data_IF_775068890418
#
_entry.id   IF_775068890418
#
_cell.length_a   1.000
_cell.length_b   1.000
_cell.length_c   1.000
_cell.angle_alpha   90.00
_cell.angle_beta   90.00
_cell.angle_gamma   90.00
#
_symmetry.space_group_name_H-M   'P 1'
#
loop_
_entity.id
_entity.type
_entity.pdbx_description
1 polymer ?
#
# COMPACT_ATOMS: atom_id res chain seq x y z
N UNK A 1 -10.22 -4.36 9.22
CA UNK A 1 -9.39 -4.94 9.75
C UNK A 1 -8.09 -5.68 9.01
N UNK A 2 -9.11 -7.17 8.60
CA UNK A 2 -7.97 -7.49 7.77
C UNK A 2 -8.25 -7.36 6.45
N UNK A 3 -8.84 -6.51 5.92
CA UNK A 3 -8.66 -5.93 4.89
C UNK A 3 -7.54 -5.23 4.20
N UNK A 4 -6.75 -4.59 5.32
CA UNK A 4 -5.94 -3.92 5.60
C UNK A 4 -4.48 -4.97 4.62
N UNK A 5 -4.86 -6.51 5.71
CA UNK A 5 -3.69 -7.61 5.51
C UNK A 5 -3.89 -7.85 4.10
N UNK A 6 -5.22 -7.25 3.00
CA UNK A 6 -4.75 -7.98 1.88
C UNK A 6 -4.63 -6.64 0.87
N UNK A 7 -4.55 -5.43 1.03
CA UNK A 7 -3.80 -4.32 0.93
C UNK A 7 -2.35 -4.54 0.86
N UNK A 8 -1.85 -4.78 1.88
CA UNK A 8 -0.41 -5.25 2.56
C UNK A 8 -0.18 -6.58 1.58
N UNK A 9 -1.33 -7.56 1.43
CA UNK A 9 -0.89 -8.66 1.45
C UNK A 9 -1.25 -9.32 -0.18
N UNK A 10 -1.96 -8.35 -0.79
CA UNK A 10 -1.79 -8.18 -2.33
C UNK A 10 -0.46 -8.28 -2.99
N UNK A 11 -0.06 -7.13 -2.15
CA UNK A 11 1.94 -6.68 -2.54
C UNK A 11 2.91 -7.72 -1.78
N UNK A 12 2.17 -8.50 -1.20
CA UNK A 12 3.07 -9.13 -0.46
C UNK A 12 2.50 -10.69 0.11
N UNK A 13 1.34 -10.91 0.75
CA UNK A 13 0.86 -12.60 1.38
C UNK A 13 0.30 -13.05 0.70
N UNK A 14 -0.46 -12.81 -0.36
CA UNK A 14 -0.42 -13.99 -1.31
C UNK A 14 0.58 -15.17 -1.45
N UNK A 15 1.46 -14.88 -0.95
CA UNK A 15 2.74 -15.39 -1.45
C UNK A 15 3.58 -16.14 -0.40
N UNK A 16 2.98 -17.34 0.33
CA UNK A 16 3.76 -18.01 0.66
C UNK A 16 3.29 -19.60 0.97
N UNK A 17 3.97 -20.55 0.67
CA UNK A 17 3.85 -21.66 0.29
C UNK A 17 4.01 -22.40 1.73
N UNK A 18 2.96 -24.08 2.30
CA UNK A 18 3.16 -25.57 1.55
C UNK A 18 2.51 -26.59 1.19
N UNK A 19 2.79 -27.29 0.47
CA UNK A 19 1.91 -28.70 0.36
C UNK A 19 2.32 -29.58 1.29
N UNK A 20 0.92 -30.48 2.31
CA UNK A 20 0.71 -31.11 3.22
C UNK A 20 0.55 -32.31 2.48
N UNK A 21 1.58 -33.49 2.60
CA UNK A 21 1.07 -35.19 1.88
C UNK A 21 0.12 -35.27 3.09
N UNK A 22 -1.17 -35.48 2.85
CA UNK A 22 -2.12 -36.16 3.29
C UNK A 22 -1.45 -37.64 3.48
N UNK A 23 -1.26 -38.23 5.59
CA UNK A 23 -1.12 -39.84 5.03
C UNK A 23 -2.05 -40.79 4.83
N UNK A 24 -1.93 -41.71 4.42
CA UNK A 24 -3.31 -42.64 3.64
C UNK A 24 -3.94 -42.92 5.10
N UNK A 25 -4.96 -43.05 4.80
CA UNK A 25 -6.21 -43.69 6.06
C UNK A 25 -5.74 -45.50 6.34
N UNK A 26 -4.80 -45.18 6.72
CA UNK A 26 -4.32 -46.83 7.18
C UNK A 26 -3.59 -46.65 8.60
N UNK A 27 -4.43 -46.39 9.64
CA UNK A 27 -4.07 -46.90 11.62
C UNK A 27 -4.61 -46.47 12.34
N UNK A 28 -5.73 -47.75 12.21
CA UNK A 28 -6.82 -47.55 13.63
C UNK A 28 -5.64 -48.48 14.34
N UNK A 29 -4.80 -48.41 14.98
CA UNK A 29 -4.33 -48.73 16.67
C UNK A 29 -4.17 -48.07 17.68
N UNK A 30 -4.69 -48.40 19.05
CA UNK A 30 -4.02 -47.93 20.34
C UNK A 30 -4.36 -46.60 20.81
N UNK A 31 -5.60 -46.52 21.88
CA UNK A 31 -5.12 -46.72 23.11
C UNK A 31 -4.52 -46.00 23.58
N UNK A 32 -5.46 -44.88 24.52
CA UNK A 32 -5.00 -44.33 25.97
C UNK A 32 -3.24 -44.46 26.70
N UNK A 33 -2.75 -43.18 26.69
CA UNK A 33 -1.79 -42.45 27.39
C UNK A 33 -2.33 -41.98 28.26
N UNK A 34 -1.37 -41.46 29.42
CA UNK A 34 -2.30 -40.75 30.22
C UNK A 34 -1.59 -39.71 31.02
N UNK A 35 -2.02 -38.87 31.60
CA UNK A 35 -2.10 -37.43 31.91
C UNK A 35 -0.56 -36.65 31.67
N UNK A 36 0.12 -37.60 32.71
CA UNK A 36 1.57 -37.17 33.13
C UNK A 36 1.95 -36.67 31.54
N UNK A 37 2.16 -37.67 30.94
CA UNK A 37 2.50 -38.00 29.26
C UNK A 37 2.07 -36.49 28.15
N UNK A 38 0.89 -36.24 28.70
CA UNK A 38 0.93 -34.79 27.76
C UNK A 38 1.64 -33.19 28.47
N UNK A 39 1.30 -33.57 29.77
CA UNK A 39 2.53 -31.98 30.59
C UNK A 39 3.28 -32.45 30.17
N UNK A 40 4.75 -33.68 29.88
CA UNK A 40 5.59 -33.40 29.39
C UNK A 40 5.74 -33.00 28.18
N UNK A 41 4.73 -32.94 27.45
CA UNK A 41 4.75 -33.19 25.88
C UNK A 41 4.35 -31.71 25.62
N UNK A 42 3.53 -30.95 26.09
CA UNK A 42 3.25 -29.52 26.11
C UNK A 42 4.38 -28.72 26.84
N UNK A 43 5.25 -29.12 27.70
CA UNK A 43 6.86 -28.38 28.10
C UNK A 43 7.48 -28.51 27.48
N UNK A 44 7.40 -29.58 26.72
CA UNK A 44 8.72 -30.11 25.55
C UNK A 44 8.37 -29.16 24.37
N UNK A 45 7.25 -29.04 24.16
CA UNK A 45 6.61 -28.32 22.94
C UNK A 45 7.09 -26.38 22.97
N UNK A 46 6.95 -26.61 24.47
CA UNK A 46 7.64 -25.18 25.00
C UNK A 46 8.82 -24.80 24.42
N UNK A 47 9.74 -25.80 24.86
CA UNK A 47 10.83 -26.26 25.07
C UNK A 47 11.81 -25.62 23.85
N UNK A 48 11.37 -26.90 22.74
CA UNK A 48 12.01 -26.53 21.42
C UNK A 48 11.56 -25.45 20.88
N UNK A 49 10.69 -23.86 21.22
CA UNK A 49 10.31 -22.85 20.72
C UNK A 49 12.01 -21.95 20.83
N UNK A 50 12.71 -22.54 21.06
CA UNK A 50 14.00 -21.66 21.16
C UNK A 50 14.23 -21.28 20.02
N UNK A 51 14.38 -20.15 19.20
CA UNK A 51 14.68 -19.50 18.18
C UNK A 51 16.24 -19.66 17.47
N UNK A 52 16.64 -20.48 17.34
CA UNK A 52 18.33 -20.31 16.78
C UNK A 52 18.06 -20.65 15.24
N UNK A 53 18.00 -19.96 14.37
CA UNK A 53 18.43 -19.58 13.01
C UNK A 53 18.04 -20.61 11.59
N UNK A 54 16.79 -20.32 11.85
CA UNK A 54 16.69 -20.85 10.43
C UNK A 54 15.10 -20.02 9.86
N UNK A 55 14.65 -19.40 9.50
CA UNK A 55 13.69 -18.78 9.48
C UNK A 55 12.81 -19.85 8.45
N UNK A 56 12.28 -21.02 8.82
CA UNK A 56 11.46 -22.03 8.03
C UNK A 56 9.81 -21.53 7.85
N UNK A 57 9.46 -22.70 7.09
CA UNK A 57 8.02 -22.45 6.87
C UNK A 57 7.23 -22.78 8.11
N UNK A 58 7.84 -22.92 9.03
CA UNK A 58 6.98 -22.81 10.36
C UNK A 58 6.51 -21.25 10.86
N UNK A 59 7.70 -20.32 10.42
CA UNK A 59 7.03 -18.84 10.77
C UNK A 59 5.60 -18.39 9.90
N UNK A 60 5.76 -18.66 8.88
CA UNK A 60 4.12 -18.54 7.96
C UNK A 60 3.06 -18.94 8.16
N UNK A 61 3.37 -20.68 9.13
CA UNK A 61 2.10 -20.96 9.73
C UNK A 61 1.39 -20.60 10.63
N UNK A 62 2.31 -20.10 11.70
CA UNK A 62 1.72 -19.06 12.98
C UNK A 62 1.38 -18.17 12.61
N UNK A 63 1.62 -16.38 11.47
CA UNK A 63 1.39 -15.85 11.22
C UNK A 63 -0.23 -16.26 10.77
N UNK A 64 -0.34 -17.13 9.37
CA UNK A 64 -1.36 -17.88 9.35
C UNK A 64 -2.89 -18.21 10.47
N UNK A 65 -2.44 -18.73 11.41
CA UNK A 65 -2.93 -19.06 12.62
C UNK A 65 -3.27 -17.83 13.47
N UNK A 66 -3.00 -16.75 13.29
CA UNK A 66 -2.48 -15.84 14.34
C UNK A 66 -3.89 -14.84 13.21
N UNK A 67 -4.04 -14.75 12.37
CA UNK A 67 -4.46 -14.06 10.88
C UNK A 67 -6.06 -14.75 11.32
N UNK A 68 -6.12 -15.97 11.10
CA UNK A 68 -7.12 -17.14 11.66
C UNK A 68 -7.98 -16.44 12.39
N UNK A 69 -7.12 -15.97 13.68
CA UNK A 69 -8.31 -15.93 15.22
C UNK A 69 -8.64 -14.47 15.26
N UNK A 70 -8.67 -14.23 13.87
CA UNK A 70 -9.18 -12.34 13.78
C UNK A 70 -11.02 -12.62 13.65
N UNK A 71 -11.13 -13.61 13.07
CA UNK A 71 -12.94 -14.08 13.05
C UNK A 71 -12.97 -14.84 11.92
N UNK A 72 -13.98 -15.19 11.26
CA UNK A 72 -14.58 -15.79 10.19
C UNK A 72 -14.15 -14.93 9.17
N UNK A 73 -13.38 -15.04 7.87
CA UNK A 73 -13.31 -14.77 6.46
C UNK A 73 -14.39 -14.38 5.65
N UNK A 74 -15.15 -15.10 5.36
CA UNK A 74 -16.52 -15.16 5.09
C UNK A 74 -17.29 -13.85 5.33
N UNK A 75 -17.37 -13.61 6.64
CA UNK A 75 -18.10 -12.01 7.09
C UNK A 75 -17.00 -10.95 6.97
N UNK A 76 -15.74 -10.85 6.92
CA UNK A 76 -14.58 -9.74 6.07
C UNK A 76 -14.44 -9.76 4.50
N UNK A 77 -15.30 -10.91 3.42
CA UNK A 77 -14.85 -10.82 2.46
C UNK A 77 -15.85 -9.70 1.76
N UNK A 78 -16.76 -9.29 1.83
CA UNK A 78 -18.34 -8.25 1.52
C UNK A 78 -17.48 -6.52 1.64
N UNK A 79 -16.75 -6.47 2.87
CA UNK A 79 -16.05 -5.03 2.84
C UNK A 79 -14.33 -5.05 2.74
N UNK A 80 -13.79 -6.27 2.21
CA UNK A 80 -13.09 -6.00 1.07
C UNK A 80 -13.41 -5.57 -0.19
N UNK A 81 -14.66 -6.63 -1.09
CA UNK A 81 -15.03 -6.29 -2.10
C UNK A 81 -15.40 -5.16 -2.55
N UNK A 82 -16.31 -4.39 -1.55
CA UNK A 82 -16.03 -2.95 -1.45
C UNK A 82 -15.39 -1.66 -1.45
N UNK A 83 -13.76 -2.35 -0.63
CA UNK A 83 -12.57 -1.62 -0.48
C UNK A 83 -12.08 -1.46 -2.10
N UNK A 84 -11.87 -2.94 -3.01
CA UNK A 84 -11.88 -2.93 -4.15
C UNK A 84 -13.00 -2.16 -4.91
N UNK A 85 -13.80 -2.13 -5.41
CA UNK A 85 -14.90 -1.74 -5.89
C UNK A 85 -14.80 -0.32 -5.80
N UNK A 86 -14.56 0.28 -4.59
CA UNK A 86 -13.74 1.56 -4.68
C UNK A 86 -13.15 1.99 -5.03
N UNK A 87 -11.60 1.20 -4.97
CA UNK A 87 -10.41 1.72 -5.45
C UNK A 87 -10.77 1.64 -6.99
N UNK A 88 -11.60 0.34 -7.83
CA UNK A 88 -11.40 0.47 -9.26
C UNK A 88 -12.70 1.80 -9.84
N UNK A 89 -13.57 1.97 -9.26
CA UNK A 89 -14.53 2.94 -9.29
C UNK A 89 -13.42 4.57 -8.80
N UNK A 90 -12.59 4.32 -7.81
CA UNK A 90 -11.63 6.18 -7.90
C UNK A 90 -10.48 6.40 -8.86
N UNK A 91 -10.21 5.28 -9.55
CA UNK A 91 -9.03 5.21 -10.70
C UNK A 91 -9.65 5.13 -12.04
N UNK A 92 -10.91 4.90 -11.77
CA UNK A 92 -11.73 4.75 -13.62
C UNK A 92 -11.09 3.63 -14.18
N UNK A 93 -10.89 2.69 -13.49
CA UNK A 93 -10.26 1.65 -13.85
C UNK A 93 -11.45 0.73 -14.89
N UNK A 94 -11.67 0.60 -15.66
CA UNK A 94 -13.23 0.34 -16.40
C UNK A 94 -13.26 -0.06 -18.03
N UNK A 95 -12.24 -0.51 -18.33
CA UNK A 95 -11.71 -1.09 -20.13
C UNK A 95 -11.76 -2.75 -19.82
N UNK A 96 -11.57 -3.54 -21.08
CA UNK A 96 -11.86 -4.66 -20.53
C UNK A 96 -10.64 -5.54 -19.58
N UNK A 97 -9.34 -4.83 -19.88
CA UNK A 97 -8.40 -5.57 -18.97
C UNK A 97 -8.81 -5.08 -17.77
N UNK A 98 -8.99 -3.90 -16.98
CA UNK A 98 -9.08 -3.96 -15.60
C UNK A 98 -10.58 -4.48 -15.22
N UNK A 99 -11.58 -4.65 -15.78
CA UNK A 99 -12.51 -5.38 -14.97
C UNK A 99 -12.08 -7.08 -15.01
N UNK A 100 -11.42 -7.83 -15.54
CA UNK A 100 -10.94 -9.30 -15.41
C UNK A 100 -9.82 -8.76 -14.54
N UNK A 101 -9.41 -7.88 -14.30
CA UNK A 101 -8.49 -7.97 -13.01
C UNK A 101 -9.60 -7.80 -11.93
N UNK A 102 -9.95 -6.80 -11.56
CA UNK A 102 -11.27 -6.64 -11.05
C UNK A 102 -12.03 -8.24 -10.83
N UNK A 103 -12.26 -8.84 -11.08
CA UNK A 103 -13.05 -10.11 -11.49
C UNK A 103 -11.94 -11.07 -10.48
N UNK A 104 -10.63 -11.10 -10.70
CA UNK A 104 -9.82 -12.18 -10.51
C UNK A 104 -9.18 -11.69 -9.39
N UNK A 105 -9.28 -10.10 -8.68
CA UNK A 105 -8.77 -9.78 -7.57
C UNK A 105 -10.21 -10.12 -6.95
N UNK A 106 -11.30 -10.22 -7.07
CA UNK A 106 -12.53 -10.91 -6.12
C UNK A 106 -12.60 -11.80 -5.89
N UNK A 107 -12.58 -12.80 -6.99
CA UNK A 107 -12.57 -14.80 -6.91
C UNK A 107 -10.89 -14.56 -5.83
N UNK A 108 -9.74 -14.42 -5.93
CA UNK A 108 -8.96 -14.62 -4.90
C UNK A 108 -8.70 -14.02 -3.43
N UNK A 109 -9.91 -12.87 -3.49
CA UNK A 109 -10.34 -12.26 -2.34
C UNK A 109 -11.36 -13.48 -1.31
N UNK A 110 -11.95 -13.87 -1.91
CA UNK A 110 -12.78 -14.88 -1.45
C UNK A 110 -12.27 -15.99 -1.10
N UNK A 111 -11.04 -16.42 -1.52
CA UNK A 111 -10.50 -17.23 -0.42
C UNK A 111 -9.53 -16.96 0.17
N UNK A 112 -9.66 -17.82 1.27
CA UNK A 112 -9.30 -17.38 2.91
C UNK A 112 -7.77 -16.61 2.28
N UNK A 113 -6.79 -16.12 3.43
CA UNK A 113 -5.07 -15.79 3.05
C UNK A 113 -4.18 -16.94 2.92
N UNK A 114 -5.11 -17.83 4.06
CA UNK A 114 -4.48 -19.28 4.40
C UNK A 114 -4.32 -20.22 3.48
N UNK A 115 -5.13 -20.21 2.43
CA UNK A 115 -5.26 -21.47 1.61
C UNK A 115 -4.80 -20.68 0.45
N UNK A 116 -3.26 -21.06 0.62
CA UNK A 116 -2.61 -19.98 -0.73
C UNK A 116 -2.18 -21.21 -2.57
N UNK A 117 -2.56 -22.69 -1.98
CA UNK A 117 -2.48 -23.28 -2.69
C UNK A 117 -3.88 -22.57 -4.03
N UNK A 118 -5.07 -22.55 -3.13
CA UNK A 118 -6.02 -22.87 -3.43
C UNK A 118 -6.41 -20.86 -4.53
N UNK A 119 -5.66 -20.10 -4.24
CA UNK A 119 -5.54 -18.89 -4.34
C UNK A 119 -4.65 -18.95 -5.61
N UNK A 120 -3.59 -19.43 -5.29
CA UNK A 120 -2.69 -19.52 -6.82
C UNK A 120 -3.33 -20.75 -8.10
N UNK A 121 -4.01 -21.50 -7.56
CA UNK A 121 -4.63 -22.70 -8.45
C UNK A 121 -6.05 -21.49 -9.53
N UNK A 122 -6.38 -20.76 -8.07
CA UNK A 122 -7.87 -19.51 -8.93
C UNK A 122 -6.98 -19.11 -9.91
N UNK A 123 -6.31 -18.13 -9.19
CA UNK A 123 -6.01 -17.11 -10.10
C UNK A 123 -5.40 -17.40 -11.56
N UNK A 124 -4.35 -18.54 -11.71
CA UNK A 124 -3.87 -19.13 -12.81
C UNK A 124 -4.98 -19.95 -13.50
N UNK A 125 -5.81 -20.44 -13.09
CA UNK A 125 -6.93 -21.05 -14.03
C UNK A 125 -7.78 -19.66 -14.70
N UNK A 126 -7.98 -18.44 -13.99
CA UNK A 126 -8.46 -17.58 -14.10
C UNK A 126 -7.50 -17.06 -15.71
N UNK A 127 -6.56 -17.14 -15.81
CA UNK A 127 -5.12 -16.40 -16.71
C UNK A 127 -5.29 -17.53 -17.69
N UNK A 128 -5.68 -18.44 -17.55
CA UNK A 128 -5.55 -19.77 -18.20
C UNK A 128 -7.20 -19.58 -19.15
N UNK A 129 -7.78 -19.63 -18.90
CA UNK A 129 -9.55 -19.10 -19.17
C UNK A 129 -9.16 -17.61 -20.23
N UNK A 130 -8.51 -16.72 -19.35
CA UNK A 130 -8.24 -15.18 -19.89
C UNK A 130 -7.69 -15.38 -21.76
N UNK A 131 -6.64 -16.37 -21.52
CA UNK A 131 -5.40 -16.25 -22.82
C UNK A 131 -5.67 -17.41 -23.64
N UNK A 132 -6.92 -18.29 -23.12
CA UNK A 132 -7.16 -20.10 -23.82
C UNK A 132 -5.23 -20.44 -23.93
N UNK A 133 -4.87 -21.04 -22.58
CA UNK A 133 -3.43 -21.40 -22.20
C UNK A 133 -4.11 -23.08 -22.55
N UNK A 134 -3.43 -23.65 -23.06
CA UNK A 134 -3.19 -25.02 -22.18
C UNK A 134 -2.80 -25.49 -20.80
N UNK A 135 -3.13 -26.51 -20.83
CA UNK A 135 -3.27 -27.10 -19.52
C UNK A 135 -1.55 -27.38 -18.85
N UNK A 136 -0.90 -27.77 -20.03
CA UNK A 136 1.00 -27.37 -19.51
C UNK A 136 1.54 -26.05 -19.85
N UNK A 137 1.11 -25.24 -19.99
CA UNK A 137 0.99 -23.61 -20.19
C UNK A 137 0.37 -23.18 -18.48
N UNK A 138 -0.31 -23.21 -17.88
CA UNK A 138 -1.23 -23.09 -16.98
C UNK A 138 -0.47 -23.97 -15.40
N UNK A 139 -0.01 -25.23 -15.91
CA UNK A 139 0.94 -25.81 -14.91
C UNK A 139 1.75 -25.15 -14.66
N UNK A 140 2.96 -24.63 -15.90
CA UNK A 140 4.08 -23.85 -15.55
C UNK A 140 4.30 -22.42 -14.89
N UNK A 141 2.90 -21.58 -15.43
CA UNK A 141 2.79 -20.81 -15.01
C UNK A 141 2.39 -20.90 -13.33
N UNK A 142 1.43 -21.95 -12.84
CA UNK A 142 1.51 -22.18 -11.60
C UNK A 142 2.76 -22.48 -10.90
N UNK A 143 3.60 -23.44 -11.69
CA UNK A 143 5.20 -23.47 -10.89
C UNK A 143 6.01 -21.98 -11.51
N UNK A 144 5.79 -21.46 -11.61
CA UNK A 144 6.55 -20.16 -11.64
C UNK A 144 6.02 -19.11 -10.56
N UNK A 145 4.69 -19.44 -10.63
CA UNK A 145 4.30 -18.70 -8.96
C UNK A 145 4.36 -18.98 -8.16
N UNK A 146 4.13 -20.05 -7.67
CA UNK A 146 5.03 -20.95 -6.29
C UNK A 146 6.19 -20.45 -6.42
N UNK A 147 7.19 -20.77 -7.18
CA UNK A 147 8.60 -20.35 -6.85
C UNK A 147 8.72 -18.46 -6.64
N UNK A 148 8.28 -17.78 -7.14
CA UNK A 148 8.40 -16.62 -6.49
C UNK A 148 7.70 -16.42 -5.07
N UNK A 149 6.58 -16.95 -5.21
CA UNK A 149 6.08 -17.27 -3.60
C UNK A 149 7.20 -17.70 -2.66
N UNK A 150 8.14 -18.61 -2.85
CA UNK A 150 8.62 -18.88 -2.22
C UNK A 150 9.68 -18.22 -1.91
N UNK A 151 10.97 -17.53 -3.12
CA UNK A 151 11.09 -16.68 -2.82
C UNK A 151 11.65 -15.28 -2.01
N UNK A 152 9.74 -14.78 -2.05
CA UNK A 152 9.69 -13.16 -1.36
C UNK A 152 9.68 -13.90 -0.25
N UNK A 153 8.94 -14.78 0.49
CA UNK A 153 9.12 -15.69 1.29
C UNK A 153 10.11 -16.01 2.57
N UNK A 154 11.31 -16.43 1.46
CA UNK A 154 12.18 -16.72 2.05
C UNK A 154 13.28 -15.83 2.31
N UNK A 155 13.37 -14.72 1.24
CA UNK A 155 13.86 -13.30 1.42
C UNK A 155 13.38 -12.09 2.55
N UNK A 156 11.80 -12.34 2.14
CA UNK A 156 11.48 -10.63 3.21
C UNK A 156 10.64 -11.21 4.06
N UNK A 157 10.44 -13.07 4.48
CA UNK A 157 8.73 -13.19 5.24
C UNK A 157 9.23 -12.70 6.97
N UNK A 158 10.75 -12.46 7.46
CA UNK A 158 10.43 -11.74 8.46
C UNK A 158 10.19 -10.49 8.37
N UNK A 159 10.46 -9.50 7.67
CA UNK A 159 9.56 -8.26 7.23
C UNK A 159 8.13 -8.48 7.08
N UNK A 160 7.17 -9.27 6.28
CA UNK A 160 5.97 -9.65 6.43
C UNK A 160 5.68 -10.13 7.57
N UNK A 161 6.04 -10.96 8.71
CA UNK A 161 5.69 -11.58 9.47
C UNK A 161 5.53 -10.73 10.72
N UNK A 162 6.82 -9.44 10.91
CA UNK A 162 6.51 -8.50 11.68
C UNK A 162 5.49 -7.43 11.37
N UNK A 163 5.34 -7.36 10.40
CA UNK A 163 3.57 -5.99 9.96
C UNK A 163 2.66 -6.75 10.22
N UNK A 164 2.23 -8.01 9.97
CA UNK A 164 1.16 -9.06 10.01
C UNK A 164 1.10 -8.87 11.94
N UNK A 165 2.16 -9.30 12.57
CA UNK A 165 1.79 -9.47 14.25
C UNK A 165 1.98 -7.97 14.52
N UNK A 166 2.57 -7.20 14.02
CA UNK A 166 1.95 -6.08 14.75
C UNK A 166 0.40 -5.58 14.28
N UNK A 167 0.25 -5.77 13.36
CA UNK A 167 -1.57 -5.45 12.72
C UNK A 167 -2.55 -6.26 13.57
N UNK A 168 -2.04 -7.76 14.16
CA UNK A 168 -2.88 -8.56 14.43
C UNK A 168 -2.87 -7.76 16.21
N UNK A 169 -1.35 -7.74 16.52
CA UNK A 169 -1.57 -7.35 18.07
C UNK A 169 -2.48 -5.82 18.35
N UNK A 170 -2.18 -4.67 17.58
CA UNK A 170 -2.75 -3.64 17.38
C UNK A 170 -5.05 -4.14 17.46
N UNK A 171 -5.09 -5.21 16.70
CA UNK A 171 -6.55 -5.29 16.96
C UNK A 171 -6.89 -5.91 17.91
N UNK A 172 -5.91 -6.75 18.68
CA UNK A 172 -6.44 -7.60 20.22
C UNK A 172 -6.09 -6.42 21.10
N UNK A 173 -5.49 -5.35 20.91
CA UNK A 173 -5.21 -4.73 21.81
C UNK A 173 -6.31 -3.16 21.95
N UNK A 174 -7.08 -3.56 21.09
CA UNK A 174 -8.17 -2.43 20.56
C UNK A 174 -7.70 -1.14 20.13
N UNK A 175 -6.32 -1.15 19.81
CA UNK A 175 -5.92 -0.14 18.79
C UNK A 175 -5.57 -0.17 17.62
N UNK A 176 -6.41 0.56 16.92
CA UNK A 176 -6.58 1.06 15.68
C UNK A 176 -5.37 1.23 14.54
N UNK A 177 -4.92 0.72 13.58
CA UNK A 177 -3.50 0.66 12.56
C UNK A 177 -3.76 2.33 12.52
N UNK A 178 -2.73 2.65 12.74
CA UNK A 178 -2.57 4.42 11.95
C UNK A 178 -1.91 5.02 11.12
N UNK A 179 -1.81 5.52 10.26
CA UNK A 179 -0.82 6.35 9.63
C UNK A 179 0.46 6.27 9.72
N UNK A 180 0.63 6.12 10.76
CA UNK A 180 3.02 6.30 11.42
C UNK A 180 3.26 5.02 10.95
N UNK A 181 2.15 3.95 11.71
CA UNK A 181 2.13 2.47 11.64
C UNK A 181 2.49 2.00 10.18
N UNK A 182 1.56 2.64 8.98
CA UNK A 182 1.98 2.28 7.65
C UNK A 182 2.73 2.98 6.71
N UNK A 183 2.95 4.15 7.52
CA UNK A 183 4.25 4.63 7.18
C UNK A 183 5.75 3.86 7.07
N UNK A 184 5.74 3.64 8.42
CA UNK A 184 7.06 2.93 8.74
C UNK A 184 6.75 1.06 8.20
N UNK A 185 5.53 0.81 7.84
CA UNK A 185 5.74 -0.61 7.19
C UNK A 185 5.65 -0.29 5.99
N UNK A 186 5.54 0.88 4.80
CA UNK A 186 5.87 1.13 3.82
C UNK A 186 7.55 1.17 3.47
N UNK A 187 7.81 2.14 4.51
CA UNK A 187 9.32 1.96 4.65
C UNK A 187 10.13 0.97 4.57
N UNK A 188 9.56 0.08 5.67
CA UNK A 188 10.18 -1.75 5.81
C UNK A 188 10.10 -2.04 5.01
N UNK A 189 9.35 -2.08 4.19
CA UNK A 189 9.01 -3.40 3.20
C UNK A 189 9.22 -2.99 1.11
N UNK A 190 10.01 -1.83 1.74
CA UNK A 190 9.93 -0.79 0.33
C UNK A 190 10.99 -1.89 -0.32
N UNK A 191 11.88 -2.47 -0.18
CA UNK A 191 12.92 -3.68 -0.80
C UNK A 191 12.01 -5.08 -1.37
N UNK A 192 11.01 -5.38 -0.27
CA UNK A 192 10.06 -6.61 -0.72
C UNK A 192 9.07 -6.38 -1.50
N UNK A 193 8.46 -5.01 -1.82
CA UNK A 193 7.84 -4.60 -3.27
C UNK A 193 8.29 -4.29 -4.11
N UNK A 194 9.68 -3.85 -4.02
CA UNK A 194 10.13 -3.72 -5.23
C UNK A 194 10.88 -5.45 -6.26
N UNK A 195 11.02 -6.09 -5.48
CA UNK A 195 11.57 -7.35 -5.53
C UNK A 195 10.13 -8.28 -6.18
N UNK A 196 9.09 -8.23 -5.17
CA UNK A 196 7.66 -9.10 -5.56
C UNK A 196 7.42 -8.43 -7.09
N UNK A 197 7.57 -7.09 -7.28
CA UNK A 197 7.12 -6.67 -8.54
C UNK A 197 8.28 -7.20 -9.74
N UNK A 198 9.28 -7.03 -9.68
CA UNK A 198 10.41 -7.53 -10.26
C UNK A 198 10.13 -9.08 -10.80
N UNK A 199 10.02 -9.64 -10.07
CA UNK A 199 9.47 -11.12 -10.07
C UNK A 199 8.42 -11.33 -11.16
N UNK A 200 7.18 -10.48 -10.58
CA UNK A 200 5.76 -10.38 -11.67
C UNK A 200 6.26 -9.87 -13.33
N UNK A 201 7.28 -8.88 -13.06
CA UNK A 201 7.41 -8.68 -14.84
C UNK A 201 8.47 -9.82 -15.64
N UNK A 202 9.45 -10.85 -14.27
CA UNK A 202 10.17 -11.69 -15.06
C UNK A 202 9.17 -12.88 -15.32
N UNK A 203 8.27 -12.88 -14.62
CA UNK A 203 7.03 -14.61 -15.42
C UNK A 203 6.19 -14.15 -16.45
N UNK A 204 6.09 -12.55 -16.11
CA UNK A 204 4.84 -11.74 -17.52
C UNK A 204 5.84 -12.32 -18.62
N UNK A 205 7.47 -12.07 -18.47
CA UNK A 205 8.11 -11.93 -19.67
C UNK A 205 8.49 -13.23 -20.35
N UNK A 206 8.67 -14.32 -19.52
CA UNK A 206 8.50 -15.59 -19.49
C UNK A 206 7.40 -16.37 -19.91
N UNK A 207 6.25 -15.83 -19.54
CA UNK A 207 4.33 -16.07 -20.21
C UNK A 207 4.57 -15.87 -21.16
N UNK A 208 4.63 -14.94 -21.82
CA UNK A 208 4.98 -13.66 -23.10
C UNK A 208 5.77 -14.82 -24.74
N UNK A 209 6.64 -15.18 -23.99
CA UNK A 209 7.58 -15.90 -25.33
C UNK A 209 7.15 -17.78 -24.99
N UNK A 210 5.78 -17.99 -24.47
CA UNK A 210 5.02 -19.08 -24.64
C UNK A 210 4.07 -18.81 -25.48
N UNK A 211 3.63 -18.47 -25.18
CA UNK A 211 2.33 -17.52 -25.78
C UNK A 211 2.17 -17.38 -27.33
N UNK A 212 1.24 -18.01 -28.11
CA UNK A 212 1.18 -17.77 -29.35
C UNK A 212 0.57 -16.28 -29.67
N UNK A 213 0.67 -15.93 -31.42
CA UNK A 213 0.61 -14.69 -31.54
C UNK A 213 -0.99 -13.65 -31.22
N UNK A 214 -2.09 -14.83 -31.32
CA UNK A 214 -3.09 -14.33 -30.85
C UNK A 214 -3.27 -13.94 -28.88
N UNK A 215 -2.98 -15.15 -28.56
CA UNK A 215 -2.63 -14.95 -27.03
C UNK A 215 -2.11 -14.00 -26.42
N UNK A 216 -0.95 -13.47 -27.22
CA UNK A 216 0.39 -12.39 -27.09
C UNK A 216 -0.19 -11.19 -27.12
N UNK A 217 -1.06 -10.77 -27.94
CA UNK A 217 -1.48 -9.76 -28.50
C UNK A 217 -2.15 -9.10 -27.10
N UNK A 218 -3.73 -10.10 -27.16
CA UNK A 218 -4.28 -9.68 -25.37
C UNK A 218 -3.62 -9.91 -24.45
N UNK A 219 -2.52 -10.31 -24.18
CA UNK A 219 -1.44 -10.42 -23.07
C UNK A 219 -1.01 -8.58 -22.81
N UNK A 220 -0.11 -8.52 -24.29
CA UNK A 220 0.47 -7.43 -23.80
C UNK A 220 -0.54 -5.99 -24.06
N UNK A 221 -1.64 -6.13 -24.17
CA UNK A 221 -2.98 -5.03 -23.63
C UNK A 221 -3.12 -5.39 -22.24
N UNK A 222 -3.21 -6.43 -22.05
CA UNK A 222 -3.72 -6.50 -20.62
C UNK A 222 -2.70 -5.97 -19.39
N UNK A 223 -1.19 -6.05 -19.88
CA UNK A 223 -0.11 -5.85 -19.69
C UNK A 223 0.28 -4.39 -19.62
N UNK A 224 -0.52 -3.67 -20.45
CA UNK A 224 -0.02 -2.18 -20.46
C UNK A 224 -1.45 -1.60 -19.24
N UNK A 225 -2.19 -2.19 -19.00
CA UNK A 225 -3.19 -1.59 -18.12
C UNK A 225 -2.72 -2.33 -16.74
N UNK A 226 -2.12 -3.60 -16.16
CA UNK A 226 -1.31 -3.56 -15.52
C UNK A 226 -0.72 -2.84 -14.96
N UNK A 227 0.32 -2.46 -15.95
CA UNK A 227 1.51 -0.91 -15.31
C UNK A 227 0.94 0.19 -14.96
N UNK A 228 -0.27 0.92 -16.05
CA UNK A 228 -0.99 2.01 -15.36
C UNK A 228 -1.48 1.58 -13.85
N UNK A 229 -2.07 0.32 -13.50
CA UNK A 229 -2.51 -0.23 -12.18
C UNK A 229 -1.15 0.20 -10.98
N UNK A 230 0.18 -0.57 -11.56
CA UNK A 230 1.32 -0.24 -11.01
C UNK A 230 1.66 1.06 -10.58
N UNK A 231 1.64 1.98 -11.81
CA UNK A 231 2.11 3.42 -11.58
C UNK A 231 1.00 3.63 -10.06
N UNK A 232 0.13 3.62 -10.54
CA UNK A 232 -0.99 4.27 -9.24
C UNK A 232 -0.72 3.76 -8.05
N UNK A 233 -0.20 2.32 -8.11
CA UNK A 233 0.15 1.86 -6.56
C UNK A 233 1.19 1.93 -6.14
N UNK A 234 2.46 2.41 -6.89
CA UNK A 234 3.63 3.38 -6.86
C UNK A 234 3.07 4.75 -5.99
N UNK A 235 1.85 5.70 -7.03
CA UNK A 235 1.63 6.92 -5.96
C UNK A 235 1.16 6.91 -4.95
N UNK A 236 0.39 5.66 -4.92
CA UNK A 236 -0.29 5.53 -3.16
C UNK A 236 0.42 5.14 -2.39
N UNK A 237 1.93 4.55 -2.73
CA UNK A 237 3.05 4.14 -1.58
C UNK A 237 3.42 4.81 -1.19
N UNK A 238 3.98 5.99 -2.40
CA UNK A 238 4.68 6.95 -1.84
C UNK A 238 4.15 7.67 -0.74
N UNK A 239 2.70 8.15 -0.90
CA UNK A 239 1.84 9.29 -0.20
C UNK A 239 2.06 8.45 1.00
N UNK A 240 1.47 7.06 1.40
CA UNK A 240 1.51 6.18 2.23
C UNK A 240 2.77 6.47 3.32
N UNK A 241 4.06 6.08 2.74
CA UNK A 241 5.39 6.22 2.99
C UNK A 241 5.32 7.86 3.60
N UNK A 242 4.58 8.73 3.20
CA UNK A 242 4.50 10.16 3.81
C UNK A 242 3.11 10.35 4.37
N UNK A 243 2.88 9.38 5.45
CA UNK A 243 1.67 9.32 6.31
C UNK A 243 0.78 9.90 5.78
N UNK A 244 0.52 9.91 4.69
CA UNK A 244 -0.54 10.13 3.57
C UNK A 244 -2.10 8.81 3.54
N UNK A 245 -1.63 7.52 4.16
CA UNK A 245 -2.48 6.95 4.31
C UNK A 245 -3.68 6.74 5.05
N UNK A 246 -5.39 6.33 4.58
CA UNK A 246 -6.16 6.80 5.30
C UNK A 246 -7.13 5.23 5.23
N UNK A 247 -7.65 4.95 6.75
CA UNK A 247 -8.35 4.01 7.15
C UNK A 247 -9.66 3.33 5.78
N UNK A 248 -10.25 3.96 5.09
CA UNK A 248 -10.83 4.11 3.83
C UNK A 248 -10.25 3.52 2.76
N UNK A 249 -9.28 3.36 2.40
CA UNK A 249 -8.09 2.60 1.35
C UNK A 249 -8.21 1.34 1.42
N UNK A 250 -8.05 1.08 2.69
CA UNK A 250 -8.22 -0.66 3.08
C UNK A 250 -9.72 -0.80 3.64
N UNK A 251 -10.88 0.12 3.54
CA UNK A 251 -12.05 -0.25 4.07
C UNK A 251 -12.36 -0.39 5.27
N UNK A 252 -11.26 -0.11 6.46
CA UNK A 252 -11.22 -0.69 7.81
C UNK A 252 -12.67 0.56 8.30
N UNK A 253 -12.95 1.69 7.79
CA UNK A 253 -14.28 2.62 8.17
C UNK A 253 -15.49 2.22 7.90
N UNK A 254 -15.44 1.01 7.60
CA UNK A 254 -16.40 -0.48 7.32
C UNK A 254 -16.97 -0.92 8.62
N UNK A 255 -15.51 -1.27 9.36
CA UNK A 255 -15.60 -2.29 10.56
C UNK A 255 -16.24 -1.82 11.37
N UNK A 256 -16.91 -1.68 12.18
CA UNK A 256 -17.51 -1.40 13.25
C UNK A 256 -16.74 -1.30 14.51
N UNK A 257 -15.86 -2.48 14.59
CA UNK A 257 -15.25 -2.54 16.00
C UNK A 257 -14.07 -1.34 15.49
N UNK A 258 -13.33 -0.80 14.68
CA UNK A 258 -12.37 -0.18 14.10
C UNK A 258 -12.81 1.09 14.18
N UNK A 259 -14.19 1.63 13.72
CA UNK A 259 -14.66 2.78 13.84
C UNK A 259 -14.74 2.99 15.60
N UNK A 260 -15.33 2.61 15.81
CA UNK A 260 -15.07 2.46 17.51
C UNK A 260 -13.73 2.53 18.15
N UNK A 261 -12.71 2.31 17.35
CA UNK A 261 -11.19 2.11 18.18
C UNK A 261 -10.35 3.79 17.87
N UNK A 262 -11.22 4.24 16.68
CA UNK A 262 -10.89 5.43 16.30
C UNK A 262 -11.51 6.35 16.73
N UNK A 263 -12.80 5.94 17.35
CA UNK A 263 -13.77 7.23 17.69
C UNK A 263 -13.39 7.63 19.16
N UNK A 264 -12.69 6.33 19.85
CA UNK A 264 -11.77 6.00 21.42
C UNK A 264 -10.74 7.14 21.32
N UNK A 265 -9.38 6.82 19.84
CA UNK A 265 -8.39 7.83 20.43
C UNK A 265 -9.27 9.13 20.24
N UNK A 266 -9.60 9.63 19.27
CA UNK A 266 -10.03 10.72 19.68
C UNK A 266 -10.38 11.22 20.63
N UNK A 267 -11.49 10.37 21.57
CA UNK A 267 -11.58 11.03 22.32
C UNK A 267 -10.62 11.11 23.31
N UNK A 268 -10.14 10.56 23.39
CA UNK A 268 -8.44 10.26 24.35
C UNK A 268 -7.89 11.33 24.00
N UNK A 269 -7.73 12.47 23.13
CA UNK A 269 -6.64 12.88 22.78
C UNK A 269 -5.37 12.75 22.24
N UNK A 270 -5.26 11.19 21.26
CA UNK A 270 -4.51 10.20 21.35
C UNK A 270 -4.34 10.04 19.58
N UNK A 271 -5.11 11.45 18.90
CA UNK A 271 -5.19 11.14 17.98
C UNK A 271 -5.68 12.78 17.26
N UNK A 272 -5.32 13.59 16.29
CA UNK A 272 -5.62 15.00 16.20
C UNK A 272 -7.03 14.86 15.08
N UNK A 273 -7.80 14.98 15.72
CA UNK A 273 -9.28 15.13 15.09
C UNK A 273 -9.08 16.36 13.70
N UNK A 274 -8.31 17.08 14.10
CA UNK A 274 -8.34 18.22 13.06
C UNK A 274 -7.40 17.70 12.10
N UNK A 275 -6.36 17.09 12.02
CA UNK A 275 -5.87 16.31 10.99
C UNK A 275 -6.87 15.39 9.97
N UNK A 276 -7.23 14.36 10.67
CA UNK A 276 -8.06 13.83 10.56
C UNK A 276 -9.26 14.55 9.73
N UNK A 277 -10.24 15.42 10.29
CA UNK A 277 -11.17 15.88 9.55
C UNK A 277 -10.63 16.58 8.40
N UNK A 278 -9.35 17.68 8.29
CA UNK A 278 -9.16 18.40 7.46
C UNK A 278 -8.38 17.46 6.21
N UNK A 279 -8.21 16.18 6.57
CA UNK A 279 -7.73 15.71 5.53
C UNK A 279 -9.03 14.82 4.71
N UNK A 280 -10.10 14.52 5.41
CA UNK A 280 -10.94 14.26 4.98
C UNK A 280 -12.16 15.05 3.91
N UNK A 281 -12.14 16.84 4.46
CA UNK A 281 -12.38 17.30 3.87
C UNK A 281 -11.81 17.65 2.63
N UNK A 282 -10.14 17.37 2.46
CA UNK A 282 -9.71 18.07 0.94
C UNK A 282 -9.67 16.47 0.67
N UNK A 283 -9.91 15.36 0.83
CA UNK A 283 -10.19 14.45 -0.01
C UNK A 283 -11.70 14.27 -0.47
N UNK A 284 -12.23 14.90 -0.08
CA UNK A 284 -13.95 15.52 -0.16
C UNK A 284 -13.87 16.61 -1.40
N UNK A 285 -12.79 17.32 -1.27
CA UNK A 285 -12.85 19.07 -1.65
C UNK A 285 -12.12 18.01 -3.49
N UNK A 286 -11.00 17.25 -3.00
CA UNK A 286 -10.52 16.63 -4.44
C UNK A 286 -11.18 15.96 -5.04
N UNK A 287 -11.92 14.99 -4.60
CA UNK A 287 -13.35 14.32 -5.62
C UNK A 287 -14.36 15.34 -5.81
N UNK A 288 -14.64 16.28 -5.61
CA UNK A 288 -15.80 17.32 -6.23
C UNK A 288 -14.99 17.95 -7.67
N UNK A 289 -13.57 18.35 -7.28
CA UNK A 289 -12.96 18.68 -8.05
C UNK A 289 -12.83 18.05 -9.25
N UNK A 290 -12.35 16.51 -8.80
CA UNK A 290 -11.78 15.33 -9.95
C UNK A 290 -13.03 15.30 -10.65
N UNK A 291 -14.50 14.86 -9.73
CA UNK A 291 -15.74 15.06 -10.60
C UNK A 291 -15.83 15.38 -11.27
N UNK A 292 -15.82 17.06 -11.01
CA UNK A 292 -16.25 18.37 -11.88
C UNK A 292 -15.40 18.69 -12.82
N UNK A 293 -13.87 18.19 -12.67
CA UNK A 293 -13.42 18.46 -14.31
C UNK A 293 -13.57 17.29 -14.97
N UNK A 294 -13.94 16.14 -14.81
CA UNK A 294 -14.93 15.04 -16.00
C UNK A 294 -16.16 15.77 -16.34
N UNK A 295 -16.99 16.10 -15.57
CA UNK A 295 -18.41 16.61 -16.23
C UNK A 295 -18.40 18.15 -16.75
N UNK A 296 -17.41 18.68 -16.46
CA UNK A 296 -17.45 19.53 -17.55
C UNK A 296 -16.08 20.73 -18.33
N UNK A 297 -15.92 20.58 -19.49
CA UNK A 297 -14.75 21.11 -20.18
C UNK A 297 -14.40 22.65 -19.48
N UNK A 298 -15.08 23.08 -18.67
CA UNK A 298 -15.46 24.30 -18.00
C UNK A 298 -16.00 24.58 -17.02
N UNK A 299 -14.66 24.61 -15.65
CA UNK A 299 -14.94 25.78 -14.74
C UNK A 299 -13.51 26.04 -13.92
N UNK A 300 -12.58 24.89 -13.70
CA UNK A 300 -11.36 24.90 -13.18
C UNK A 300 -10.11 24.00 -13.62
N UNK A 301 -9.32 24.34 -14.11
CA UNK A 301 -7.83 23.84 -14.82
C UNK A 301 -7.05 23.35 -13.52
N UNK A 302 -6.72 21.98 -14.14
CA UNK A 302 -5.49 21.56 -13.24
C UNK A 302 -4.95 22.47 -11.98
N UNK A 303 -4.47 23.55 -12.83
CA UNK A 303 -3.54 24.64 -12.33
C UNK A 303 -4.05 25.31 -11.28
N UNK A 304 -5.41 25.92 -11.41
CA UNK A 304 -6.36 26.69 -10.56
C UNK A 304 -6.14 25.72 -9.08
N UNK A 305 -6.66 24.77 -9.20
CA UNK A 305 -6.67 24.26 -8.45
C UNK A 305 -5.61 23.68 -7.70
N UNK A 306 -4.52 23.43 -8.24
CA UNK A 306 -2.90 23.83 -7.84
C UNK A 306 -2.44 24.59 -7.06
N UNK A 307 -2.99 25.91 -7.82
CA UNK A 307 -2.78 27.35 -7.17
C UNK A 307 -3.87 27.57 -5.58
N UNK A 308 -4.76 27.32 -6.01
CA UNK A 308 -5.50 27.12 -4.44
C UNK A 308 -5.25 26.50 -3.74
N UNK A 309 -4.48 25.05 -3.70
CA UNK A 309 -3.95 24.07 -2.62
C UNK A 309 -2.63 24.67 -2.13
N UNK A 310 -1.98 25.36 -3.03
CA UNK A 310 -0.84 25.79 -2.60
C UNK A 310 -1.01 27.29 -2.07
N UNK A 311 -1.75 28.14 -2.15
CA UNK A 311 -2.15 29.08 -1.48
C UNK A 311 -2.48 29.05 -0.15
N UNK A 312 -3.44 28.10 -0.01
CA UNK A 312 -3.93 27.13 1.30
C UNK A 312 -2.86 26.53 2.10
N UNK A 313 -2.31 25.99 1.45
CA UNK A 313 -1.03 24.47 2.10
C UNK A 313 0.01 25.59 3.03
N UNK A 314 0.44 26.62 2.09
CA UNK A 314 1.51 28.02 2.89
C UNK A 314 0.87 28.93 3.67
N UNK A 315 -0.43 29.48 3.60
CA UNK A 315 -1.02 30.06 4.55
C UNK A 315 -0.82 31.75 3.79
N UNK A 316 -0.91 31.70 2.36
CA UNK A 316 -0.71 32.92 1.56
C UNK A 316 -1.20 34.38 2.42
N UNK A 317 -0.40 35.55 2.36
CA UNK A 317 -1.76 36.60 2.20
C UNK A 317 -2.08 36.96 0.87
N UNK A 318 -2.62 38.07 1.30
CA UNK A 318 -3.54 38.63 0.35
C UNK A 318 -2.71 39.07 -1.54
N UNK A 319 -1.83 39.58 -0.84
CA UNK A 319 -0.66 40.18 -1.59
C UNK A 319 0.13 38.89 -2.88
N UNK A 320 0.41 37.87 -1.51
CA UNK A 320 1.10 36.63 -2.28
C UNK A 320 0.04 35.89 -3.15
N UNK A 321 -1.31 35.71 -2.53
CA UNK A 321 -2.20 35.26 -3.25
C UNK A 321 -2.51 35.58 -4.59
N UNK A 322 -2.31 36.91 -4.74
CA UNK A 322 -2.77 37.87 -6.14
C UNK A 322 -1.74 37.28 -7.06
N UNK A 323 -0.21 37.44 -6.23
CA UNK A 323 0.82 36.89 -7.10
C UNK A 323 0.68 35.75 -7.95
N UNK A 324 0.67 34.53 -7.03
CA UNK A 324 0.15 33.31 -7.15
C UNK A 324 -0.87 33.21 -8.91
N UNK A 325 -2.33 33.94 -8.39
CA UNK A 325 -3.00 34.08 -9.21
C UNK A 325 -2.42 34.58 -11.03
N UNK A 326 -2.04 35.44 -10.30
CA UNK A 326 -1.45 36.51 -11.50
C UNK A 326 -0.40 35.18 -12.49
N UNK A 327 0.50 34.18 -11.97
CA UNK A 327 1.21 33.72 -12.34
C UNK A 327 0.61 32.61 -13.60
N UNK A 328 -0.54 32.01 -12.52
CA UNK A 328 -1.96 31.27 -13.11
C UNK A 328 -2.17 31.70 -14.57
N UNK A 329 -2.90 33.23 -14.05
CA UNK A 329 -3.18 33.67 -15.66
C UNK A 329 -2.26 33.67 -16.97
N UNK A 330 -0.75 34.27 -16.27
CA UNK A 330 0.02 34.43 -17.32
C UNK A 330 0.30 32.88 -18.40
N UNK A 331 0.48 31.40 -17.39
CA UNK A 331 0.59 30.22 -17.80
C UNK A 331 -0.26 29.81 -18.57
N UNK A 332 -1.78 29.77 -18.36
CA UNK A 332 -3.04 29.73 -18.78
C UNK A 332 -3.01 30.35 -20.08
N UNK A 333 -2.61 31.44 -20.38
CA UNK A 333 -2.70 32.41 -21.33
C UNK A 333 -1.55 31.64 -22.46
N UNK A 334 -0.34 31.19 -22.12
CA UNK A 334 0.87 30.62 -22.52
C UNK A 334 0.37 29.52 -23.10
N UNK A 335 -0.39 28.28 -22.75
CA UNK A 335 -0.70 27.57 -22.71
C UNK A 335 -1.73 27.51 -23.61
N UNK A 336 -2.90 28.28 -23.62
CA UNK A 336 -3.71 28.74 -24.85
C UNK A 336 -3.21 29.11 -25.28
N UNK A 337 -2.05 29.88 -25.88
CA UNK A 337 -1.46 30.25 -27.25
C UNK A 337 -0.70 29.09 -28.11
N UNK A 338 0.04 27.82 -27.26
CA UNK A 338 0.47 26.88 -27.73
C UNK A 338 -0.77 25.78 -28.38
N UNK A 339 -1.94 25.73 -27.25
CA UNK A 339 -2.76 25.12 -28.45
C UNK A 339 -3.19 25.85 -29.70
N UNK A 340 -3.38 26.52 -30.23
CA UNK A 340 -3.93 27.26 -30.62
C UNK A 340 -2.77 27.35 -31.93
N UNK A 341 -1.55 27.49 -31.72
CA UNK A 341 -0.30 26.99 -32.74
C UNK A 341 -0.62 25.94 -33.38
N UNK A 342 -0.84 24.56 -32.20
CA UNK A 342 -0.58 23.40 -32.84
C UNK A 342 -1.96 22.95 -33.43
N UNK A 343 -2.89 23.53 -33.04
CA UNK A 343 -3.96 23.72 -34.04
C UNK A 343 -4.17 23.94 -35.19
N UNK A 344 -3.20 24.83 -35.64
CA UNK A 344 -3.16 25.33 -36.56
C UNK A 344 -2.04 24.80 -37.26
N UNK A 345 -1.40 24.69 -36.95
CA UNK A 345 -0.54 23.36 -37.46
C UNK A 345 -1.32 22.37 -38.37
N UNK A 346 -1.42 21.61 -37.22
CA UNK A 346 -2.23 20.22 -38.11
C UNK A 346 -3.62 20.95 -38.76
N UNK A 347 -4.44 22.30 -38.73
CA UNK A 347 -5.28 22.43 -39.77
C UNK A 347 -4.36 22.53 -41.53
N UNK A 348 -3.29 23.00 -41.37
CA UNK A 348 -2.63 23.34 -42.25
C UNK A 348 -1.94 21.78 -42.96
N UNK A 349 -1.63 21.15 -41.83
CA UNK A 349 -1.13 19.66 -42.55
C UNK A 349 -2.25 18.90 -42.97
N UNK A 350 -3.12 19.20 -42.60
CA UNK A 350 -4.58 18.29 -42.90
C UNK A 350 -5.01 18.63 -44.69
N UNK A 351 -5.01 19.91 -44.11
CA UNK A 351 -5.05 20.85 -45.76
C UNK A 351 -4.35 20.07 -47.45
N UNK A 352 -2.93 19.73 -46.67
CA UNK A 352 -2.20 19.43 -47.22
C UNK A 352 -2.22 17.81 -47.52
N UNK A 353 -2.95 17.13 -46.87
CA UNK A 353 -2.96 15.73 -47.15
C UNK A 353 -4.03 15.36 -47.63
N UNK A 354 -5.28 16.45 -47.82
CA UNK A 354 -6.76 15.92 -48.92
C UNK A 354 -7.74 15.39 -47.39
N UNK A 355 -7.30 15.02 -47.01
CA UNK A 355 -8.04 14.22 -45.74
C UNK A 355 -9.17 15.31 -44.69
N UNK A 356 -10.15 15.40 -45.64
CA UNK A 356 -11.56 16.21 -45.32
C UNK A 356 -12.62 15.25 -44.13
N UNK A 357 -12.12 14.85 -42.99
CA UNK A 357 -12.72 14.13 -42.36
C UNK A 357 -12.80 14.90 -40.32
N UNK A 358 -13.71 15.59 -40.36
CA UNK A 358 -14.55 16.43 -39.25
C UNK A 358 -13.70 16.18 -37.66
N UNK A 359 -12.85 14.61 -37.72
CA UNK A 359 -12.62 14.21 -35.89
C UNK A 359 -11.55 15.59 -35.37
N UNK A 360 -11.85 15.68 -34.72
CA UNK A 360 -10.98 15.91 -33.42
C UNK A 360 -9.42 15.94 -33.08
N UNK A 361 -9.02 15.75 -34.10
CA UNK A 361 -7.05 15.15 -33.70
C UNK A 361 -6.67 15.54 -32.03
N UNK A 362 -6.37 14.54 -31.37
CA UNK A 362 -5.36 14.54 -30.60
C UNK A 362 -4.64 15.88 -30.64
N UNK A 363 -3.78 16.47 -29.91
CA UNK A 363 -3.09 17.54 -29.67
C UNK A 363 -1.66 16.94 -30.52
N UNK A 364 -0.57 17.17 -30.95
CA UNK A 364 0.81 16.62 -31.41
C UNK A 364 1.48 16.51 -30.02
N UNK A 365 2.26 15.45 -29.59
CA UNK A 365 2.66 15.28 -28.52
C UNK A 365 3.81 16.48 -28.05
N UNK A 366 4.91 17.27 -29.27
CA UNK A 366 5.28 18.43 -29.27
C UNK A 366 4.80 19.62 -28.08
N UNK A 367 3.41 19.47 -28.34
CA UNK A 367 2.31 20.63 -27.50
C UNK A 367 2.24 20.35 -26.27
N UNK A 368 1.68 18.96 -26.27
CA UNK A 368 1.82 18.32 -24.97
C UNK A 368 3.48 18.42 -23.77
N UNK A 369 4.14 18.31 -25.01
CA UNK A 369 5.47 18.58 -23.62
C UNK A 369 5.36 20.12 -23.83
N UNK A 370 5.17 21.25 -24.03
CA UNK A 370 5.34 22.45 -24.24
C UNK A 370 4.33 22.75 -23.02
N UNK A 371 3.53 22.43 -22.64
CA UNK A 371 1.95 22.35 -21.94
C UNK A 371 2.93 21.85 -20.47
N UNK A 372 2.93 20.84 -20.77
CA UNK A 372 4.16 20.32 -19.05
C UNK A 372 4.87 20.99 -18.89
N UNK A 373 5.89 21.81 -19.45
CA UNK A 373 6.96 22.76 -19.06
C UNK A 373 6.61 23.90 -18.94
N UNK A 374 5.71 24.32 -19.00
CA UNK A 374 4.87 25.98 -18.52
C UNK A 374 3.81 25.52 -17.51
N UNK A 375 3.64 24.00 -16.79
CA UNK A 375 3.14 23.87 -15.70
C UNK A 375 4.63 24.16 -15.10
N UNK A 376 5.56 23.05 -15.13
CA UNK A 376 6.87 23.68 -14.40
C UNK A 376 6.69 24.57 -14.26
N UNK A 377 7.31 25.39 -14.91
CA UNK A 377 6.84 27.09 -14.85
C UNK A 377 6.24 27.57 -13.65
N UNK A 378 5.44 27.07 -13.50
CA UNK A 378 4.15 27.43 -12.95
C UNK A 378 4.80 27.14 -11.28
N UNK A 379 4.97 25.92 -11.14
CA UNK A 379 5.11 25.28 -9.59
C UNK A 379 6.39 26.09 -9.43
N UNK A 380 7.93 26.22 -10.10
CA UNK A 380 9.01 26.54 -9.52
C UNK A 380 8.70 28.30 -9.28
N UNK A 381 7.94 29.37 -10.14
CA UNK A 381 7.47 30.28 -9.54
C UNK A 381 6.67 29.91 -8.56
N UNK A 382 5.70 29.48 -8.20
CA UNK A 382 4.89 29.42 -7.24
C UNK A 382 6.17 29.15 -5.52
N UNK A 383 6.77 28.28 -5.78
CA UNK A 383 7.52 27.94 -4.96
C UNK A 383 8.53 29.00 -4.35
N UNK A 384 8.54 30.81 -5.38
CA UNK A 384 9.70 31.41 -4.75
C UNK A 384 8.25 32.38 -3.96
N UNK A 385 7.33 32.68 -3.81
CA UNK A 385 6.16 32.72 -3.04
C UNK A 385 6.00 33.21 -1.83
N UNK A 386 6.09 31.52 -1.21
CA UNK A 386 6.21 31.61 0.47
C UNK A 386 7.29 32.12 0.98
N UNK A 387 7.70 32.71 2.38
CA UNK A 387 8.22 33.35 3.17
C UNK A 387 9.22 31.86 3.87
N UNK A 388 10.22 32.09 4.36
CA UNK A 388 11.02 31.28 4.57
C UNK A 388 10.55 30.43 5.98
N UNK A 389 9.71 31.80 6.69
CA UNK A 389 8.28 31.03 7.99
C UNK A 389 7.71 30.16 7.86
N UNK A 390 7.05 30.71 6.43
CA UNK A 390 5.61 30.09 5.84
C UNK A 390 6.36 28.26 5.73
N UNK A 391 7.70 28.36 4.79
CA UNK A 391 7.88 27.13 4.34
C UNK A 391 8.44 25.75 5.32
N UNK A 392 9.25 26.53 6.69
CA UNK A 392 9.24 25.96 7.86
C UNK A 392 8.06 25.73 8.78
N UNK A 393 6.93 26.29 8.34
CA UNK A 393 5.96 25.88 9.05
C UNK A 393 5.27 24.76 8.37
N UNK A 394 5.29 24.69 7.22
CA UNK A 394 4.52 23.09 6.34
C UNK A 394 5.72 22.42 7.13
N UNK A 395 7.11 22.59 6.55
CA UNK A 395 8.13 21.42 6.82
C UNK A 395 7.61 20.71 8.55
N UNK A 396 7.28 21.94 9.71
CA UNK A 396 7.56 21.32 10.99
C UNK A 396 5.72 20.48 11.05
N UNK A 397 5.18 20.50 9.75
CA UNK A 397 3.72 20.27 10.19
C UNK A 397 3.94 18.87 9.33
N UNK A 398 5.06 18.57 8.38
CA UNK A 398 5.29 17.33 7.40
C UNK A 398 6.12 16.50 8.01
N UNK A 399 6.91 16.97 8.76
CA UNK A 399 8.27 16.38 9.12
C UNK A 399 8.06 16.92 10.85
N UNK A 400 7.43 15.66 11.69
CA UNK A 400 7.16 16.40 12.92
C UNK A 400 8.53 16.34 14.02
N UNK A 401 9.18 17.05 14.74
CA UNK A 401 10.37 17.10 14.90
C UNK A 401 10.71 16.02 16.21
N UNK A 402 11.93 15.46 15.36
CA UNK A 402 12.04 13.96 16.22
C UNK A 402 12.35 14.48 17.87
N UNK A 403 11.61 14.09 18.75
CA UNK A 403 11.66 14.74 19.79
C UNK A 403 12.78 14.08 20.52
N UNK A 404 14.05 14.73 20.54
CA UNK A 404 15.50 13.95 21.21
C UNK A 404 14.73 13.56 22.39
N UNK A 405 14.50 11.88 22.78
CA UNK A 405 14.37 11.06 23.04
C UNK A 405 15.09 11.96 24.59
N UNK A 406 14.71 12.23 26.04
CA UNK A 406 15.34 13.05 26.96
C UNK A 406 16.55 11.69 27.09
N UNK A 407 18.02 12.29 27.40
CA UNK A 407 19.01 11.62 27.29
C UNK A 407 19.07 10.89 28.64
N UNK A 408 18.85 9.49 28.69
CA UNK A 408 18.61 8.56 29.84
C UNK A 408 19.19 9.44 30.61
N UNK A 409 19.09 9.61 32.20
CA UNK A 409 19.59 10.03 33.19
C UNK A 409 20.46 9.32 33.46
N UNK A 410 21.30 8.79 33.33
CA UNK A 410 22.39 7.92 34.39
C UNK A 410 22.25 7.72 36.05
N UNK A 411 21.47 7.12 35.84
CA UNK A 411 21.16 6.29 37.74
C UNK A 411 22.37 6.06 38.29
N UNK A 412 22.48 7.17 39.50
CA UNK A 412 23.35 6.95 40.53
C UNK A 412 22.47 6.39 41.13
N UNK A 413 23.65 4.87 41.51
CA UNK A 413 22.97 3.89 42.50
C UNK A 413 23.82 2.82 42.93
N UNK A 414 24.90 3.17 43.15
CA UNK A 414 25.86 2.09 43.32
C UNK A 414 25.91 2.07 45.21
N UNK A 415 25.06 1.19 45.73
CA UNK A 415 25.21 0.75 47.36
C UNK A 415 24.76 -0.50 47.43
N UNK A 416 26.52 -1.03 47.30
CA UNK A 416 25.56 -2.54 47.97
C UNK A 416 25.86 -3.05 49.12
N UNK A 417 24.84 -3.28 49.83
CA UNK A 417 24.95 -4.08 51.40
C UNK A 417 25.66 -4.72 51.56
N UNK A 418 26.59 -4.60 53.49
CA UNK A 418 26.74 -5.13 53.98
C UNK A 418 27.52 -6.66 54.47
N UNK A 419 28.55 -6.61 54.51
CA UNK A 419 29.07 -7.79 54.84
C UNK A 419 29.98 -7.93 56.24
N UNK A 420 29.17 -8.34 57.22
CA UNK A 420 29.63 -8.51 58.67
C UNK A 420 30.98 -9.67 58.41
N UNK A 421 32.06 -9.34 59.58
CA UNK A 421 33.06 -10.16 60.04
C UNK A 421 33.47 -9.76 61.27
N UNK A 422 33.49 -10.62 62.40
CA UNK A 422 33.74 -10.26 63.63
C UNK A 422 35.10 -10.30 64.05
N UNK A 423 35.70 -9.88 65.28
CA UNK A 423 36.98 -9.77 66.50
C UNK A 423 37.63 -8.49 65.62
N UNK A 424 38.38 -7.93 67.07
CA UNK A 424 38.54 -8.24 68.01
C UNK A 424 38.66 -7.33 68.96
N UNK A 425 38.50 -7.56 70.74
CA UNK A 425 38.48 -6.94 71.72
C UNK A 425 40.04 -5.60 71.50
N UNK A 426 40.09 -4.83 72.56
CA UNK A 426 41.23 -4.48 73.70
C UNK A 426 40.79 -3.32 74.27
N UNK A 427 40.91 -2.54 74.94
CA UNK A 427 40.95 -1.61 75.68
C UNK A 427 41.36 -0.50 75.55
N UNK A 428 41.51 0.87 75.86
CA UNK A 428 41.80 1.46 77.52
C UNK A 428 41.25 2.95 78.35
N UNK A 429 40.95 2.72 78.78
CA UNK A 429 40.38 4.28 80.16
C UNK A 429 40.77 5.43 79.23
N UNK A 430 39.88 6.37 80.09
CA UNK A 430 40.17 7.42 79.93
C UNK A 430 39.47 8.93 79.23
#
# INVERSE_FOLDING_TARGET
MKTALIVMGFTAAVWAAEPIRTPSPDSKDSKAKSTDEQSERDEQAERDDQPERGWGMGSISLATRQVARLGDWEDQVPNIEKSIDRLWEENEWNDEADQFALQAVRGVAEIPPWQITRRVDFLTNEFGARYNMSEAQIKDLQAKTYQMIGAVAVRHGGTMFKHVTEMVDSVKSGEPVTPEDISRWMDEGEEMIEFAHEQVETISDQIAKELNAEQREVFERDRASYRKRMDRFEDMRERWKAGGWHPREWGLEEVPEYKRMMEQRVRDGRYDEQKWRRFDELQKAYRVYEAKSQETPYNESAWEFYVRQYIHQYGFDEAQAETAWSILREQRQLAGDVRRSAQRRMQRERVLMGRMGAMAMPLPESALEDIHGLFDGLCRRLDRIPTSSQKLAVERVLVPPLQALPASAKATGDQAPDQRTPGDQVADDR
#
